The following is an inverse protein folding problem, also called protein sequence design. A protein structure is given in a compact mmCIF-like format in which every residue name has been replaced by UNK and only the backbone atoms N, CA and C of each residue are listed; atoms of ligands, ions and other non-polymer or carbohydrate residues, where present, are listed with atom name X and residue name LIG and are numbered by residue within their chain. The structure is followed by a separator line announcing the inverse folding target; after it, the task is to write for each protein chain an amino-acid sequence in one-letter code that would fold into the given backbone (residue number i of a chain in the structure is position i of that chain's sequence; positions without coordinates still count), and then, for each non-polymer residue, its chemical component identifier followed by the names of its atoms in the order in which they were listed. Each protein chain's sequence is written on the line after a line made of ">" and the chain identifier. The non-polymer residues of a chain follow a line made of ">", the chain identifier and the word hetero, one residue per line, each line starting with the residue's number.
data_IF_678272245643
#
_entry.id   IF_678272245643
#
_cell.length_a   1.000
_cell.length_b   1.000
_cell.length_c   1.000
_cell.angle_alpha   90.00
_cell.angle_beta   90.00
_cell.angle_gamma   90.00
#
_symmetry.space_group_name_H-M   'P 1'
#
loop_
_entity.id
_entity.type
_entity.pdbx_description
1 polymer ?
#
# COMPACT_ATOMS: atom_id res chain seq x y z
N UNK A 1 -15.74 -16.89 -0.57
CA UNK A 1 -14.79 -17.16 -1.50
C UNK A 1 -14.67 -17.56 -2.77
N UNK A 2 -14.47 -17.05 -3.71
CA UNK A 2 -14.57 -17.90 -5.26
C UNK A 2 -13.48 -16.69 -5.69
N UNK A 3 -13.21 -17.81 -7.01
CA UNK A 3 -12.27 -17.38 -7.92
C UNK A 3 -12.88 -16.69 -8.96
N UNK A 4 -12.43 -15.19 -9.55
CA UNK A 4 -12.60 -14.53 -10.15
C UNK A 4 -11.77 -14.04 -11.53
N UNK A 5 -11.30 -15.06 -12.09
CA UNK A 5 -10.47 -15.16 -12.95
C UNK A 5 -10.57 -16.34 -13.35
N UNK A 6 -9.75 -16.95 -14.93
CA UNK A 6 -9.03 -18.36 -14.85
C UNK A 6 -7.28 -18.68 -14.04
N UNK A 7 -7.06 -19.59 -14.39
CA UNK A 7 -5.47 -19.64 -13.97
C UNK A 7 -5.10 -18.79 -14.73
N UNK A 8 -3.50 -18.57 -13.53
CA UNK A 8 -2.46 -18.05 -13.94
C UNK A 8 -1.45 -19.09 -14.17
N UNK A 9 -0.75 -18.63 -15.81
CA UNK A 9 0.08 -19.29 -16.35
C UNK A 9 1.21 -18.71 -16.29
N UNK A 10 1.91 -19.06 -15.42
CA UNK A 10 3.36 -18.17 -15.29
C UNK A 10 4.13 -18.48 -16.32
N UNK A 11 4.82 -19.37 -16.96
CA UNK A 11 5.03 -20.23 -18.54
C UNK A 11 4.56 -19.74 -19.52
N UNK A 12 3.43 -18.64 -19.66
CA UNK A 12 2.64 -18.39 -20.76
C UNK A 12 3.37 -16.51 -21.31
N UNK A 13 3.85 -16.35 -22.06
CA UNK A 13 3.77 -14.89 -22.19
C UNK A 13 2.76 -14.54 -22.09
N UNK A 14 2.15 -13.27 -21.66
CA UNK A 14 1.18 -12.50 -21.59
C UNK A 14 0.37 -12.64 -20.21
N UNK A 15 0.34 -13.98 -19.94
CA UNK A 15 -0.69 -14.37 -18.61
C UNK A 15 -0.73 -13.08 -17.59
N UNK A 16 0.06 -12.82 -17.07
CA UNK A 16 0.03 -11.46 -16.60
C UNK A 16 -0.94 -10.21 -16.59
N UNK A 17 -1.22 -9.89 -17.73
CA UNK A 17 -2.03 -9.30 -18.70
C UNK A 17 -3.56 -9.76 -18.98
N UNK A 18 -3.45 -11.19 -19.01
CA UNK A 18 -4.84 -11.76 -19.35
C UNK A 18 -5.93 -11.60 -17.79
N UNK A 19 -4.74 -12.24 -16.91
CA UNK A 19 -5.24 -12.23 -15.48
C UNK A 19 -5.61 -10.66 -14.81
N UNK A 20 -4.50 -10.37 -14.61
CA UNK A 20 -5.26 -8.78 -14.02
C UNK A 20 -6.74 -8.45 -14.52
N UNK A 21 -7.14 -8.55 -16.24
CA UNK A 21 -7.89 -7.67 -16.41
C UNK A 21 -9.20 -8.79 -15.91
N UNK A 22 -9.13 -9.96 -16.40
CA UNK A 22 -10.26 -10.57 -15.49
C UNK A 22 -10.47 -10.42 -14.11
N UNK A 23 -9.67 -10.58 -13.14
CA UNK A 23 -9.76 -9.94 -11.90
C UNK A 23 -10.15 -8.92 -11.80
N UNK A 24 -9.79 -7.75 -12.24
CA UNK A 24 -10.09 -6.73 -12.10
C UNK A 24 -11.24 -6.04 -12.38
N UNK A 25 -12.03 -6.57 -13.97
CA UNK A 25 -12.81 -6.27 -14.30
C UNK A 25 -14.04 -7.18 -13.81
N UNK A 26 -14.08 -8.54 -13.51
CA UNK A 26 -15.00 -9.01 -12.72
C UNK A 26 -15.16 -8.70 -11.31
N UNK A 27 -14.34 -8.06 -10.76
CA UNK A 27 -14.27 -7.23 -9.07
C UNK A 27 -15.34 -6.70 -9.18
N UNK A 28 -15.98 -5.76 -10.30
CA UNK A 28 -16.78 -4.90 -10.28
C UNK A 28 -18.20 -5.21 -9.88
N UNK A 29 -18.78 -6.85 -10.39
CA UNK A 29 -20.20 -7.29 -9.32
C UNK A 29 -19.51 -8.22 -8.59
N UNK A 30 -18.20 -9.15 -8.41
CA UNK A 30 -18.42 -10.16 -8.52
C UNK A 30 -18.16 -10.27 -6.84
N UNK A 31 -17.16 -8.65 -6.34
CA UNK A 31 -17.28 -8.35 -5.16
C UNK A 31 -18.03 -8.06 -4.46
N UNK A 32 -18.99 -7.54 -4.60
CA UNK A 32 -20.67 -7.62 -4.35
C UNK A 32 -21.52 -8.84 -3.72
N UNK A 33 -21.02 -10.12 -4.24
CA UNK A 33 -21.20 -11.20 -3.78
C UNK A 33 -20.38 -12.23 -2.63
N UNK A 34 -18.92 -12.28 -3.29
CA UNK A 34 -17.81 -12.72 -2.41
C UNK A 34 -16.90 -12.45 -2.63
N UNK A 35 -15.51 -12.19 -1.78
CA UNK A 35 -13.94 -12.19 -1.36
C UNK A 35 -14.21 -13.16 -2.93
N UNK A 36 -13.31 -11.85 -3.62
CA UNK A 36 -12.59 -12.62 -4.68
C UNK A 36 -11.31 -12.91 -4.73
N UNK A 37 -11.42 -14.63 -4.98
CA UNK A 37 -9.99 -14.92 -5.20
C UNK A 37 -8.89 -14.64 -6.31
N UNK A 38 -8.14 -13.85 -6.00
CA UNK A 38 -7.13 -13.72 -7.79
C UNK A 38 -6.05 -14.55 -7.90
N UNK A 39 -6.28 -15.68 -7.26
CA UNK A 39 -5.19 -17.08 -7.98
C UNK A 39 -4.05 -16.60 -7.19
N UNK A 40 -3.38 -17.97 -7.36
CA UNK A 40 -1.81 -18.00 -6.78
C UNK A 40 -1.21 -17.10 -7.51
N UNK A 41 0.62 -17.18 -6.99
CA UNK A 41 1.38 -16.77 -8.13
C UNK A 41 3.15 -16.83 -7.80
N UNK A 42 3.51 -16.85 -8.62
CA UNK A 42 5.23 -17.18 -8.01
C UNK A 42 5.90 -16.21 -7.68
N UNK A 43 6.45 -16.10 -7.36
CA UNK A 43 6.92 -15.22 -6.20
C UNK A 43 9.03 -14.81 -7.46
N UNK A 44 8.94 -16.20 -7.16
CA UNK A 44 10.14 -16.08 -8.55
C UNK A 44 9.96 -16.40 -9.62
N UNK A 45 9.31 -15.07 -10.09
CA UNK A 45 8.83 -14.59 -11.78
C UNK A 45 8.98 -13.37 -11.99
N UNK A 46 9.85 -13.31 -13.22
CA UNK A 46 9.92 -11.95 -13.84
C UNK A 46 8.54 -10.92 -13.18
N UNK A 47 7.49 -11.11 -13.46
CA UNK A 47 6.39 -10.20 -12.95
C UNK A 47 5.86 -10.23 -11.20
N UNK A 48 6.87 -11.32 -10.52
CA UNK A 48 6.66 -11.76 -9.73
C UNK A 48 6.24 -10.31 -8.27
N UNK A 49 6.82 -9.17 -8.58
CA UNK A 49 6.99 -7.18 -7.49
C UNK A 49 5.54 -6.88 -8.19
N UNK A 50 4.97 -7.54 -9.38
CA UNK A 50 4.12 -7.00 -9.78
C UNK A 50 2.35 -7.88 -9.13
N UNK A 51 2.69 -8.85 -9.06
CA UNK A 51 1.99 -9.94 -8.62
C UNK A 51 1.71 -9.66 -6.93
N UNK A 52 2.68 -9.46 -6.51
CA UNK A 52 2.98 -8.97 -5.00
C UNK A 52 1.95 -7.82 -4.68
N UNK A 53 2.54 -6.87 -5.07
CA UNK A 53 1.42 -5.46 -5.04
C UNK A 53 -0.09 -5.84 -5.20
N UNK A 54 -0.08 -6.40 -6.48
CA UNK A 54 -1.60 -6.95 -6.59
C UNK A 54 -2.26 -7.63 -5.97
N UNK A 55 -1.40 -8.49 -5.34
CA UNK A 55 -2.16 -9.12 -3.76
C UNK A 55 -2.31 -8.45 -2.26
N UNK A 56 -1.38 -7.82 -2.26
CA UNK A 56 -1.40 -6.64 -1.26
C UNK A 56 -2.67 -5.60 -1.44
N UNK A 57 -3.26 -5.53 -2.99
CA UNK A 57 -4.25 -4.72 -2.42
C UNK A 57 -5.52 -5.59 -3.04
N UNK A 58 -5.54 -6.50 -3.61
CA UNK A 58 -6.54 -7.62 -4.01
C UNK A 58 -7.82 -7.75 -2.94
N UNK A 59 -7.46 -7.71 -1.61
CA UNK A 59 -8.36 -7.53 -0.62
C UNK A 59 -9.05 -9.06 -0.24
N UNK A 60 -8.62 -10.10 -1.14
CA UNK A 60 -8.50 -11.53 -1.36
C UNK A 60 -7.85 -12.22 -0.48
N UNK A 61 -7.68 -13.55 -0.36
CA UNK A 61 -6.38 -14.32 -0.03
C UNK A 61 -5.68 -14.47 -0.48
N UNK A 62 -4.29 -14.25 -0.39
CA UNK A 62 -3.05 -14.16 -1.00
C UNK A 62 -2.53 -15.82 -1.11
N UNK A 63 -1.83 -16.35 -2.24
CA UNK A 63 -1.24 -17.83 -2.25
C UNK A 63 -0.58 -17.91 -2.94
N UNK A 64 0.94 -18.32 -2.35
CA UNK A 64 1.91 -18.34 -3.94
C UNK A 64 2.31 -19.94 -3.55
N UNK A 65 2.58 -20.54 -5.00
CA UNK A 65 3.09 -21.71 -5.29
C UNK A 65 4.36 -21.92 -6.37
N UNK A 66 5.23 -21.30 -5.46
CA UNK A 66 7.00 -21.45 -5.64
C UNK A 66 7.05 -22.97 -5.72
N UNK A 67 8.28 -23.74 -6.28
CA UNK A 67 9.04 -24.58 -5.92
C UNK A 67 9.33 -24.55 -4.67
N UNK A 68 9.79 -26.02 -4.03
CA UNK A 68 10.25 -25.84 -2.75
C UNK A 68 11.68 -25.51 -2.64
N UNK A 69 12.14 -23.89 -1.66
CA UNK A 69 13.50 -23.89 -1.84
C UNK A 69 13.61 -22.25 -2.71
N UNK A 70 12.32 -22.37 -3.94
CA UNK A 70 12.74 -21.00 -4.86
C UNK A 70 11.94 -20.05 -4.36
N UNK A 71 11.24 -19.72 -3.19
CA UNK A 71 10.42 -18.28 -2.91
C UNK A 71 11.56 -17.71 -2.57
N UNK A 72 11.01 -16.32 -3.44
CA UNK A 72 12.25 -15.08 -3.23
C UNK A 72 10.75 -13.88 -2.16
N UNK A 73 11.66 -14.60 -0.69
CA UNK A 73 11.28 -14.01 0.47
C UNK A 73 11.12 -12.12 0.25
N UNK A 74 11.90 -11.51 -0.44
CA UNK A 74 11.75 -10.01 -1.07
C UNK A 74 10.51 -9.55 -1.66
N UNK A 75 9.81 -10.01 -2.61
CA UNK A 75 8.34 -10.24 -3.10
C UNK A 75 7.47 -10.59 -2.03
N UNK A 76 7.75 -11.29 -1.02
CA UNK A 76 6.85 -11.39 0.18
C UNK A 76 6.97 -10.37 0.91
N UNK A 77 8.06 -10.04 1.48
CA UNK A 77 8.11 -8.82 2.83
C UNK A 77 7.21 -7.82 3.11
N UNK A 78 6.87 -7.06 1.68
CA UNK A 78 5.78 -6.33 1.51
C UNK A 78 4.90 -6.15 1.71
N UNK A 79 4.05 -7.86 2.03
CA UNK A 79 2.83 -8.60 1.99
C UNK A 79 2.29 -8.50 3.14
N UNK A 80 3.32 -8.94 4.05
CA UNK A 80 2.86 -9.64 5.25
C UNK A 80 3.53 -8.82 6.55
N UNK A 81 3.14 -9.07 7.41
CA UNK A 81 3.43 -8.61 8.90
C UNK A 81 4.34 -10.01 9.53
N UNK A 82 5.44 -9.68 10.28
CA UNK A 82 6.10 -10.48 10.96
C UNK A 82 5.62 -11.76 11.82
N UNK A 83 4.28 -12.01 12.42
CA UNK A 83 3.25 -13.19 12.53
C UNK A 83 2.62 -13.49 11.15
N UNK A 84 2.64 -13.08 10.04
CA UNK A 84 2.24 -13.81 8.82
C UNK A 84 1.22 -13.85 8.21
N UNK A 85 0.46 -12.24 9.15
CA UNK A 85 -0.84 -11.78 8.95
C UNK A 85 -0.57 -11.02 7.87
N UNK A 86 -1.46 -11.03 7.27
CA UNK A 86 -1.88 -9.66 6.23
C UNK A 86 -2.23 -8.70 6.51
N UNK A 87 -2.25 -7.54 6.19
CA UNK A 87 -2.86 -5.79 5.96
C UNK A 87 -4.03 -6.40 5.11
N UNK A 88 -5.49 -6.57 4.98
CA UNK A 88 -5.95 -7.20 4.01
C UNK A 88 -7.01 -5.73 4.22
N UNK A 89 -7.10 -5.24 2.60
CA UNK A 89 -7.90 -4.55 1.97
C UNK A 89 -9.39 -4.58 2.16
N UNK A 90 -10.36 -3.92 2.65
CA UNK A 90 -11.98 -3.85 3.23
C UNK A 90 -12.40 -4.16 1.67
N UNK A 91 -12.27 -4.34 0.51
CA UNK A 91 -12.92 -5.07 -0.51
C UNK A 91 -11.81 -5.60 -1.88
N UNK A 92 -12.37 -6.22 -2.56
CA UNK A 92 -11.64 -6.22 -3.94
C UNK A 92 -11.22 -5.37 -4.67
N UNK A 93 -9.85 -5.25 -5.28
CA UNK A 93 -9.48 -4.15 -6.29
C UNK A 93 -10.56 -3.74 -7.06
N UNK A 94 -10.66 -2.16 -7.13
CA UNK A 94 -11.50 -2.64 -8.32
C UNK A 94 -10.87 -1.33 -9.18
N UNK A 95 -11.14 -1.73 -11.12
CA UNK A 95 -11.05 -0.37 -11.71
C UNK A 95 -11.47 0.57 -11.27
N UNK A 96 -10.44 1.87 -11.77
CA UNK A 96 -11.06 3.18 -11.21
C UNK A 96 -12.32 3.45 -12.61
N UNK A 97 -13.31 4.51 -11.86
CA UNK A 97 -14.52 4.37 -13.07
C UNK A 97 -13.72 4.94 -14.70
N UNK A 98 -13.13 5.41 -14.74
CA UNK A 98 -12.84 5.89 -15.85
C UNK A 98 -11.67 4.42 -16.75
N UNK A 99 -11.23 3.50 -16.31
CA UNK A 99 -10.64 2.61 -16.37
C UNK A 99 -11.99 1.40 -17.12
N UNK A 100 -13.34 1.64 -16.34
CA UNK A 100 -14.29 0.86 -16.67
C UNK A 100 -14.39 0.60 -18.04
N UNK A 101 -14.71 1.23 -18.89
CA UNK A 101 -14.88 1.09 -20.69
C UNK A 101 -13.70 0.75 -21.44
N UNK A 102 -12.36 0.93 -20.93
CA UNK A 102 -11.53 1.48 -21.67
C UNK A 102 -10.95 0.12 -21.80
N UNK A 103 -10.00 -0.46 -22.86
CA UNK A 103 -9.13 -1.49 -23.42
C UNK A 103 -7.63 -0.43 -22.70
N UNK A 104 -6.92 -1.35 -21.68
CA UNK A 104 -5.15 -0.89 -21.30
C UNK A 104 -4.86 -1.68 -21.89
N UNK A 105 -5.24 -2.29 -22.80
CA UNK A 105 -3.70 -2.86 -23.47
C UNK A 105 -3.44 -2.06 -24.53
N UNK A 106 -4.53 -1.39 -25.21
CA UNK A 106 -4.33 -0.23 -26.20
C UNK A 106 -4.14 1.02 -26.50
N UNK A 107 -4.40 1.35 -24.88
CA UNK A 107 -3.73 2.70 -24.64
C UNK A 107 -4.11 2.77 -23.32
N UNK A 108 -3.35 3.99 -22.18
CA UNK A 108 -3.42 4.73 -20.82
C UNK A 108 -3.09 3.69 -20.45
N UNK A 109 -3.82 3.49 -19.35
CA UNK A 109 -3.10 2.49 -17.89
C UNK A 109 -4.45 1.53 -17.91
N UNK A 110 -4.35 0.69 -16.84
CA UNK A 110 -5.52 0.36 -15.87
C UNK A 110 -4.86 0.63 -14.56
N UNK A 111 -5.86 1.38 -13.74
CA UNK A 111 -6.03 1.93 -12.63
C UNK A 111 -6.78 1.01 -11.55
N UNK A 112 -6.16 0.52 -10.25
CA UNK A 112 -7.02 -0.20 -9.60
C UNK A 112 -6.91 0.75 -7.96
N UNK A 113 -7.95 0.54 -7.36
CA UNK A 113 -8.44 1.27 -6.23
C UNK A 113 -8.93 0.49 -5.03
N UNK A 114 -8.60 0.28 -4.07
CA UNK A 114 -9.20 -0.15 -2.76
C UNK A 114 -9.00 0.92 -1.49
N UNK A 115 -9.65 0.48 -0.28
CA UNK A 115 -9.14 1.05 0.77
C UNK A 115 -9.10 0.34 1.98
N UNK A 116 -8.16 0.25 3.70
CA UNK A 116 -8.46 -0.34 4.80
C UNK A 116 -8.42 0.93 5.51
N UNK A 117 -8.89 0.52 6.89
CA UNK A 117 -8.69 1.11 7.92
C UNK A 117 -7.54 1.33 8.42
N UNK A 118 -7.34 3.23 8.83
CA UNK A 118 -6.32 3.69 9.17
C UNK A 118 -6.56 4.66 10.63
N UNK A 119 -5.90 4.08 12.39
CA UNK A 119 -6.91 4.54 13.10
C UNK A 119 -8.35 4.14 13.06
N UNK A 120 -8.69 5.29 14.09
CA UNK A 120 -10.36 5.02 13.17
C UNK A 120 -10.87 5.89 12.28
N UNK A 121 -9.92 6.13 11.09
CA UNK A 121 -10.59 6.41 9.75
C UNK A 121 -10.22 5.43 9.14
N UNK A 122 -10.37 5.76 7.35
CA UNK A 122 -10.42 5.42 6.39
C UNK A 122 -9.22 5.74 5.16
N UNK A 123 -8.22 5.31 5.17
CA UNK A 123 -6.90 5.38 4.17
C UNK A 123 -6.72 4.30 2.61
N UNK A 124 -6.33 4.58 1.44
CA UNK A 124 -6.09 3.74 0.95
C UNK A 124 -5.33 3.68 -0.44
N UNK A 125 -5.68 3.64 -1.35
CA UNK A 125 -4.52 3.70 -2.45
C UNK A 125 -4.73 3.40 -4.56
N UNK A 126 -4.19 3.83 -4.89
CA UNK A 126 -4.43 3.50 -6.74
C UNK A 126 -2.90 3.28 -6.99
N UNK A 127 -3.29 2.05 -7.25
CA UNK A 127 -2.45 1.20 -8.21
C UNK A 127 -2.40 1.56 -9.76
N UNK A 128 -1.34 1.81 -10.21
CA UNK A 128 -1.51 1.89 -11.77
C UNK A 128 -0.50 0.87 -12.41
N UNK A 129 -1.16 0.46 -13.38
CA UNK A 129 -0.67 -0.48 -14.28
C UNK A 129 -0.49 -0.56 -15.61
N UNK A 130 0.82 0.11 -16.56
CA UNK A 130 0.35 0.44 -17.92
C UNK A 130 0.73 -0.96 -18.32
N UNK A 131 -0.18 -1.38 -19.64
CA UNK A 131 0.05 -2.66 -20.30
C UNK A 131 0.28 -2.72 -21.47
N UNK A 132 0.87 -1.69 -22.11
CA UNK A 132 0.99 -1.09 -23.19
C UNK A 132 2.52 -1.32 -23.04
N UNK A 133 3.53 -0.89 -24.61
CA UNK A 133 4.66 -1.05 -24.84
C UNK A 133 5.39 0.70 -25.21
N UNK A 134 4.61 1.43 -24.68
CA UNK A 134 4.48 2.57 -24.74
C UNK A 134 4.78 3.21 -23.26
N UNK A 135 5.09 4.30 -23.19
CA UNK A 135 5.09 5.23 -21.72
C UNK A 135 3.42 5.54 -22.01
N UNK A 136 2.52 5.94 -21.24
CA UNK A 136 1.45 6.54 -21.09
C UNK A 136 1.18 7.11 -19.79
N UNK A 137 0.45 8.34 -20.20
CA UNK A 137 0.27 9.10 -19.13
C UNK A 137 -0.72 8.80 -18.41
N UNK A 138 -1.09 9.27 -16.80
CA UNK A 138 -2.58 8.99 -15.65
C UNK A 138 -2.84 10.03 -15.34
N UNK A 139 -3.89 10.12 -14.44
CA UNK A 139 -4.09 10.58 -13.16
C UNK A 139 -5.33 10.36 -13.09
N UNK A 140 -5.61 10.99 -11.35
CA UNK A 140 -6.26 10.40 -10.36
C UNK A 140 -6.65 11.41 -9.66
N UNK A 141 -7.93 11.39 -8.45
CA UNK A 141 -7.91 12.09 -7.50
C UNK A 141 -8.23 10.90 -6.14
N UNK A 142 -8.25 11.89 -5.52
CA UNK A 142 -8.93 11.46 -4.16
C UNK A 142 -10.02 10.95 -4.00
N UNK A 143 -10.90 11.70 -4.41
CA UNK A 143 -12.50 11.22 -4.71
C UNK A 143 -12.79 10.30 -5.79
N UNK A 144 -11.95 9.77 -6.07
CA UNK A 144 -12.05 8.66 -6.70
C UNK A 144 -11.64 7.27 -5.83
N UNK A 145 -11.58 7.14 -4.71
CA UNK A 145 -11.78 6.43 -3.74
C UNK A 145 -12.80 6.81 -2.92
N UNK A 146 -14.30 5.98 -3.12
CA UNK A 146 -15.36 6.55 -2.24
C UNK A 146 -15.18 6.50 -0.83
N UNK A 147 -14.78 5.37 -0.31
CA UNK A 147 -14.17 5.04 0.98
C UNK A 147 -13.16 5.56 1.96
N UNK A 148 -12.60 6.75 1.36
CA UNK A 148 -11.36 7.34 2.29
C UNK A 148 -12.10 8.12 3.09
N UNK A 149 -11.49 8.01 4.19
CA UNK A 149 -12.04 9.71 5.14
C UNK A 149 -11.95 10.95 4.93
N UNK A 150 -13.16 11.42 4.91
CA UNK A 150 -13.54 12.60 4.41
C UNK A 150 -12.29 14.23 4.74
N UNK A 151 -11.73 14.43 4.06
CA UNK A 151 -10.73 15.36 4.45
C UNK A 151 -10.77 16.56 3.18
N UNK A 152 -10.98 17.66 3.60
CA UNK A 152 -10.94 18.53 2.01
C UNK A 152 -9.41 18.62 1.41
N UNK A 153 -8.14 17.96 1.94
CA UNK A 153 -6.75 17.83 1.21
C UNK A 153 -6.61 16.06 1.48
N UNK A 154 -5.49 15.43 0.65
CA UNK A 154 -5.36 14.29 1.28
C UNK A 154 -3.86 14.29 0.58
N UNK A 155 -3.05 13.72 1.30
CA UNK A 155 -1.63 12.87 1.04
C UNK A 155 -1.44 12.21 -0.08
N UNK A 156 -0.85 12.50 -1.23
CA UNK A 156 -0.11 11.33 -2.29
C UNK A 156 1.01 10.85 -1.86
N UNK A 157 1.32 9.30 -1.55
CA UNK A 157 2.64 8.96 -1.12
C UNK A 157 2.81 8.06 -3.04
N UNK A 158 3.89 8.34 -3.02
CA UNK A 158 4.27 7.28 -4.17
C UNK A 158 5.20 6.72 -3.25
N UNK A 159 4.56 5.07 -3.62
CA UNK A 159 5.53 4.46 -2.67
C UNK A 159 6.60 4.06 -3.55
N UNK A 160 6.82 3.66 -4.66
CA UNK A 160 8.49 3.48 -5.10
C UNK A 160 9.39 4.23 -5.29
N UNK A 161 8.51 5.79 -5.36
CA UNK A 161 9.47 7.16 -5.78
C UNK A 161 9.48 7.33 -4.37
N UNK A 162 9.05 6.86 -3.27
CA UNK A 162 9.73 7.73 -1.87
C UNK A 162 9.04 9.14 -1.93
N UNK A 163 8.25 10.01 -2.73
CA UNK A 163 7.91 11.06 -2.51
C UNK A 163 6.36 11.46 -2.36
N UNK A 164 5.89 12.77 -1.66
CA UNK A 164 4.63 12.95 -1.32
C UNK A 164 3.93 14.35 -1.49
N UNK A 165 2.93 14.18 -2.08
CA UNK A 165 2.44 15.71 -2.49
C UNK A 165 0.95 15.89 -1.13
N UNK A 166 0.61 16.81 -1.41
CA UNK A 166 -0.96 17.68 -0.90
C UNK A 166 -1.24 17.82 -1.97
N UNK A 167 -2.87 17.28 -1.83
CA UNK A 167 -3.65 17.74 -2.84
C UNK A 167 -4.89 17.91 -2.72
N UNK A 168 -6.02 18.76 -3.13
CA UNK A 168 -7.43 18.60 -3.50
C UNK A 168 -8.06 17.54 -3.13
N UNK A 169 -8.94 17.51 -2.32
CA UNK A 169 -9.73 16.17 -2.48
C UNK A 169 -10.77 16.13 -3.64
N UNK A 170 -10.31 16.95 -4.68
CA UNK A 170 -11.05 16.70 -6.27
C UNK A 170 -10.02 16.78 -7.27
N UNK A 171 -8.90 17.78 -6.90
CA UNK A 171 -7.84 17.97 -7.50
C UNK A 171 -6.77 16.47 -8.17
N UNK A 172 -6.91 16.67 -9.15
CA UNK A 172 -5.97 15.38 -9.92
C UNK A 172 -4.63 15.20 -10.12
N UNK A 173 -3.88 14.38 -9.48
CA UNK A 173 -2.28 14.19 -9.16
C UNK A 173 -2.73 13.55 -10.35
N UNK A 174 -1.40 13.75 -11.51
CA UNK A 174 -0.52 13.40 -12.98
C UNK A 174 0.71 12.99 -12.88
N UNK A 175 0.42 11.80 -13.54
CA UNK A 175 1.66 11.19 -13.65
C UNK A 175 1.71 10.19 -14.77
N UNK A 176 3.26 9.72 -15.10
CA UNK A 176 3.57 8.73 -15.99
C UNK A 176 4.09 7.56 -15.96
N UNK A 177 3.86 6.88 -16.51
CA UNK A 177 4.00 5.49 -16.28
C UNK A 177 4.78 4.67 -17.46
N UNK A 178 5.99 3.86 -17.12
CA UNK A 178 6.72 3.78 -18.32
C UNK A 178 6.30 2.14 -18.75
N UNK A 179 6.62 2.00 -20.19
CA UNK A 179 5.94 0.76 -20.87
C UNK A 179 6.00 -1.01 -19.60
N UNK A 180 5.28 -1.23 -19.80
CA UNK A 180 5.32 -2.70 -18.58
C UNK A 180 5.07 -2.28 -17.39
N UNK A 181 5.17 -0.67 -17.06
CA UNK A 181 5.32 -0.04 -15.81
C UNK A 181 4.50 -0.53 -14.67
N UNK A 182 4.61 0.10 -13.44
CA UNK A 182 3.65 -0.28 -12.24
C UNK A 182 3.89 0.82 -11.48
N UNK A 183 3.19 1.54 -10.64
CA UNK A 183 2.99 2.09 -9.84
C UNK A 183 2.19 2.02 -8.38
N UNK A 184 2.53 2.65 -7.17
CA UNK A 184 1.09 2.36 -5.68
C UNK A 184 1.53 3.53 -5.56
N UNK A 185 0.45 4.52 -5.37
CA UNK A 185 -0.21 5.50 -4.49
C UNK A 185 -0.66 6.07 -3.28
N UNK A 186 -0.07 5.64 -2.58
CA UNK A 186 -1.35 5.54 -1.13
C UNK A 186 -1.62 6.88 -0.72
N UNK A 187 -2.82 7.17 -0.77
CA UNK A 187 -3.86 8.30 -0.46
C UNK A 187 -4.24 8.29 1.51
N UNK A 188 -3.66 9.50 2.10
CA UNK A 188 -4.40 9.53 3.36
C UNK A 188 -5.02 10.57 3.57
N UNK A 189 -5.92 10.66 4.61
CA UNK A 189 -6.49 11.92 4.44
C UNK A 189 -5.39 13.08 5.35
N UNK A 190 -5.46 14.16 5.07
CA UNK A 190 -4.44 15.15 5.64
C UNK A 190 -5.26 15.71 6.77
N UNK A 191 -4.29 15.83 8.00
CA UNK A 191 -5.05 16.16 9.36
C UNK A 191 -4.05 17.48 9.70
N UNK A 192 -4.52 18.21 10.60
CA UNK A 192 -3.75 19.20 11.13
C UNK A 192 -2.24 19.35 11.65
N UNK A 193 -2.07 17.94 12.19
CA UNK A 193 -0.41 17.46 12.93
C UNK A 193 0.20 17.11 12.21
N UNK A 194 -0.17 15.71 11.67
CA UNK A 194 0.90 15.03 11.13
C UNK A 194 -0.49 13.70 10.32
N UNK A 195 -0.08 12.99 9.05
CA UNK A 195 -1.14 11.77 8.63
C UNK A 195 0.19 10.71 8.64
N UNK A 196 0.26 9.56 9.93
CA UNK A 196 0.94 8.68 9.65
C UNK A 196 1.31 7.95 8.24
N UNK A 197 2.08 7.37 7.83
CA UNK A 197 1.85 6.69 6.71
C UNK A 197 2.15 5.15 6.95
N UNK A 198 2.38 4.57 8.29
CA UNK A 198 2.59 3.18 9.25
C UNK A 198 3.91 2.52 8.45
N UNK A 199 3.95 1.33 8.41
CA UNK A 199 4.88 0.62 8.07
C UNK A 199 5.73 0.63 6.50
N UNK A 200 6.26 1.64 6.19
CA UNK A 200 6.73 2.20 5.00
C UNK A 200 7.16 0.85 4.12
N UNK A 201 7.86 -0.47 4.30
CA UNK A 201 8.24 -1.69 3.83
C UNK A 201 6.76 -2.36 3.44
N UNK A 202 5.92 -2.36 4.48
CA UNK A 202 5.18 -2.50 3.56
C UNK A 202 3.81 -2.01 2.45
N UNK A 203 3.43 -2.64 1.40
CA UNK A 203 2.48 -2.09 0.37
C UNK A 203 1.02 -1.36 1.17
N UNK A 204 0.91 -1.56 2.15
CA UNK A 204 -0.18 -1.49 2.51
C UNK A 204 -0.11 -1.26 4.17
N UNK A 205 1.00 -0.40 4.64
CA UNK A 205 1.61 -0.22 5.71
C UNK A 205 1.02 0.50 6.82
N UNK A 206 0.00 1.34 5.77
CA UNK A 206 -0.70 2.39 6.61
C UNK A 206 -2.00 1.43 7.43
N UNK A 207 -2.16 0.02 6.97
CA UNK A 207 -2.84 -0.67 7.62
C UNK A 207 -2.62 -0.95 8.97
N UNK A 208 -1.21 -1.43 9.17
CA UNK A 208 -0.68 -0.97 10.81
C UNK A 208 -1.02 -0.13 11.55
N UNK A 209 -1.71 0.97 11.17
CA UNK A 209 -1.69 1.81 11.90
C UNK A 209 -3.24 1.77 13.07
N UNK A 210 -3.08 1.40 14.27
CA UNK A 210 -4.22 0.81 15.19
C UNK A 210 -5.18 1.98 15.20
N UNK A 211 -4.08 3.38 15.93
CA UNK A 211 -4.80 4.20 16.63
C UNK A 211 -3.94 5.35 16.19
N UNK A 212 -4.60 6.51 16.29
CA UNK A 212 -4.12 7.55 16.26
C UNK A 212 -4.66 8.32 16.85
N UNK A 213 -4.23 9.24 18.12
CA UNK A 213 -4.68 9.80 19.77
C UNK A 213 -3.89 11.50 19.01
N UNK A 214 -5.20 12.24 19.02
CA UNK A 214 -4.22 14.01 18.85
C UNK A 214 -4.46 14.95 19.34
N UNK A 215 -3.88 15.55 20.44
CA UNK A 215 -3.48 16.34 20.91
C UNK A 215 -3.08 17.77 20.89
N UNK A 216 -3.56 18.99 21.41
CA UNK A 216 -3.02 19.97 20.61
C UNK A 216 -1.16 19.78 20.65
N UNK A 217 -0.61 19.72 19.86
CA UNK A 217 0.36 19.78 19.93
C UNK A 217 1.24 19.14 19.64
N UNK A 218 0.54 17.67 19.83
CA UNK A 218 1.01 16.35 20.36
C UNK A 218 0.28 15.10 19.34
N UNK A 219 0.96 14.37 18.44
CA UNK A 219 -0.05 13.08 18.00
C UNK A 219 0.69 11.62 18.36
N UNK A 220 0.08 10.78 18.72
CA UNK A 220 0.48 9.65 19.78
C UNK A 220 0.12 8.52 18.62
N UNK A 221 0.66 7.92 17.97
CA UNK A 221 0.48 6.14 17.06
C UNK A 221 0.55 5.35 17.65
N UNK A 222 -0.24 4.32 17.42
CA UNK A 222 0.16 2.75 17.92
C UNK A 222 -0.23 2.03 16.78
N UNK A 223 1.19 1.18 16.24
CA UNK A 223 1.59 0.25 15.32
C UNK A 223 1.33 -0.96 15.64
N UNK A 224 0.62 -1.84 15.09
CA UNK A 224 0.49 -3.22 14.77
C UNK A 224 1.80 -3.92 15.28
N UNK A 225 2.94 -3.47 14.67
CA UNK A 225 4.50 -4.03 15.27
C UNK A 225 5.24 -3.22 14.86
N UNK A 226 6.62 -3.19 15.12
CA UNK A 226 7.57 -2.72 14.82
C UNK A 226 8.58 -2.66 13.46
N UNK A 227 9.13 -1.59 12.39
CA UNK A 227 9.67 -1.62 11.85
C UNK A 227 9.85 0.06 11.25
N UNK A 228 10.48 0.22 9.67
CA UNK A 228 10.39 1.68 9.21
C UNK A 228 9.19 2.44 9.44
N UNK A 229 8.96 3.61 10.04
CA UNK A 229 7.58 4.13 10.02
C UNK A 229 7.74 5.63 9.37
N UNK A 230 7.15 6.16 8.97
CA UNK A 230 7.56 7.65 7.70
C UNK A 230 6.26 8.21 8.40
N UNK A 231 6.10 9.67 8.52
CA UNK A 231 4.53 9.98 8.68
C UNK A 231 4.87 11.53 7.61
N UNK A 232 3.84 12.01 7.52
CA UNK A 232 3.51 13.78 6.47
C UNK A 232 2.73 14.41 7.48
N UNK A 233 3.85 15.47 7.26
CA UNK A 233 3.25 16.89 7.73
C UNK A 233 4.28 17.99 6.78
N UNK A 234 3.83 19.02 7.16
CA UNK A 234 3.81 20.22 6.44
C UNK A 234 5.02 21.01 7.73
N UNK A 235 4.81 20.82 9.11
CA UNK A 235 5.62 20.90 10.01
C UNK A 235 6.87 20.19 10.60
N UNK A 236 8.02 20.69 10.96
CA UNK A 236 8.67 19.59 11.52
C UNK A 236 8.44 19.67 13.26
N UNK A 237 8.46 17.84 13.14
CA UNK A 237 8.22 16.82 14.62
C UNK A 237 9.73 17.64 15.57
N UNK A 238 9.18 18.20 16.31
CA UNK A 238 10.72 18.71 17.31
C UNK A 238 10.95 17.73 18.20
N UNK A 239 10.05 16.89 18.58
CA UNK A 239 10.12 15.79 19.27
C UNK A 239 9.71 14.74 18.80
N UNK A 240 10.02 13.24 19.00
CA UNK A 240 9.79 12.20 18.36
C UNK A 240 10.28 11.06 20.17
N UNK A 241 8.90 10.10 20.78
CA UNK A 241 9.30 9.44 21.42
C UNK A 241 8.94 8.01 20.78
N UNK A 242 9.37 7.11 21.37
CA UNK A 242 8.95 5.78 20.80
C UNK A 242 8.85 5.06 22.20
N UNK A 243 8.00 4.42 22.28
CA UNK A 243 7.39 3.62 24.10
C UNK A 243 8.05 4.45 25.04
N UNK A 244 8.04 5.96 25.03
CA UNK A 244 8.51 6.88 26.21
C UNK A 244 9.75 7.15 25.82
N UNK A 245 10.69 6.87 24.62
CA UNK A 245 12.14 6.20 25.17
C UNK A 245 12.17 7.66 23.58
N UNK A 246 12.67 9.15 23.91
CA UNK A 246 13.33 9.80 23.19
C UNK A 246 13.90 9.53 21.89
N UNK A 247 13.61 9.52 20.48
CA UNK A 247 14.32 8.84 19.42
C UNK A 247 14.68 10.12 18.14
N UNK A 248 14.37 11.53 18.65
CA UNK A 248 14.28 12.53 18.58
C UNK A 248 15.22 13.07 17.11
N UNK A 249 17.20 12.36 17.62
CA UNK A 249 17.57 12.87 16.30
C UNK A 249 17.89 11.04 15.62
N UNK A 250 16.93 9.70 15.65
CA UNK A 250 17.44 9.02 14.56
C UNK A 250 16.13 9.17 13.68
N UNK A 251 15.57 10.36 13.40
CA UNK A 251 14.27 10.86 12.58
C UNK A 251 15.24 11.42 11.94
N UNK A 252 14.78 11.16 10.31
CA UNK A 252 15.56 12.02 9.18
C UNK A 252 14.16 12.39 8.43
N UNK A 253 14.56 13.76 8.08
CA UNK A 253 13.21 14.73 7.47
C UNK A 253 14.10 14.28 5.97
N UNK A 254 12.97 14.53 4.92
CA UNK A 254 12.94 14.70 3.79
C UNK A 254 11.56 15.48 2.99
N UNK A 255 12.06 16.81 3.01
CA UNK A 255 10.42 17.60 2.03
C UNK A 255 9.27 17.48 3.27
N UNK A 256 8.52 16.76 2.84
CA UNK A 256 7.28 16.41 3.19
C UNK A 256 6.99 15.12 4.92
N UNK A 257 8.13 14.17 4.29
CA UNK A 257 8.46 12.90 4.96
C UNK A 257 9.47 12.62 6.11
N UNK A 258 9.11 12.52 7.21
CA UNK A 258 9.83 12.52 8.31
C UNK A 258 9.89 11.04 8.45
N UNK A 259 11.28 10.01 8.56
CA UNK A 259 11.22 8.90 8.45
C UNK A 259 12.23 7.89 10.20
N UNK A 260 11.67 7.35 11.06
CA UNK A 260 12.36 6.48 11.50
C UNK A 260 12.57 5.17 10.93
N UNK A 261 13.77 5.40 10.37
CA UNK A 261 14.37 3.59 9.91
C UNK A 261 14.69 2.45 11.03
N UNK A 262 14.62 2.80 12.29
CA UNK A 262 15.39 1.72 13.33
C UNK A 262 14.92 0.19 13.78
N UNK A 263 15.05 -0.36 13.54
CA UNK A 263 14.61 -1.79 14.56
C UNK A 263 15.03 -1.69 15.49
N UNK A 264 14.11 -0.92 16.78
CA UNK A 264 14.54 -0.84 17.81
C UNK A 264 14.55 -2.12 18.75
N UNK A 265 13.98 -3.32 18.67
CA UNK A 265 13.84 -4.38 19.17
C UNK A 265 15.22 -4.76 20.36
N UNK A 266 16.40 -4.23 20.02
CA UNK A 266 17.75 -4.14 20.66
C UNK A 266 17.99 -2.83 21.49
N UNK A 267 17.95 -1.56 20.92
CA UNK A 267 17.99 -0.51 21.91
C UNK A 267 17.22 0.05 22.70
N UNK A 268 15.92 -0.17 22.72
CA UNK A 268 14.72 0.60 23.18
C UNK A 268 14.32 -0.03 24.68
N UNK A 269 14.65 -0.97 24.74
CA UNK A 269 14.23 -1.86 26.33
C UNK A 269 15.65 -2.08 26.81
N UNK A 270 15.02 -1.57 28.07
CA UNK A 270 16.05 -1.24 29.26
C UNK A 270 16.47 -2.59 29.67
N UNK A 271 17.61 -3.18 29.80
CA UNK A 271 18.14 -4.49 30.18
C UNK A 271 17.07 -4.97 31.53
N UNK A 272 16.49 -5.79 31.13
CA UNK A 272 16.07 -6.36 32.88
C UNK A 272 17.37 -7.19 33.12
N UNK A 273 17.86 -6.85 34.14
CA UNK A 273 18.57 -7.60 34.92
C UNK A 273 17.63 -8.58 35.15
N UNK A 274 17.56 -9.71 34.33
CA UNK A 274 16.84 -11.04 35.50
C UNK A 274 17.97 -11.49 36.78
N UNK A 275 17.70 -10.98 37.96
CA UNK A 275 18.58 -11.81 38.67
C UNK A 275 19.33 -12.75 39.03
N UNK A 276 20.46 -12.93 38.85
CA UNK A 276 21.52 -14.09 38.54
C UNK A 276 20.90 -15.19 39.42
N UNK A 277 20.79 -16.33 39.05
CA UNK A 277 20.78 -17.93 39.41
C UNK A 277 22.00 -18.60 39.72
#
# INVERSE_FOLDING_TARGET
>A
VSRNSDDFFPDREGSFTEHILENAYNAIYHDELYCCDWDMFWTSHPDGRKHSLLRAISGGPVYFSDRVGETNPDVLRPLSYLDGTLPVMIRSARPAEDCVFSDPRKGGVLKLHNAAPWGSGMAGGIAVFNLTREQQSFSFAPSDIPELEKSPRYWVYDWFGKCAYSIGKDERFEGTEAAQGFGWYVLLPEKESLSCLGLTEKYVGFAAVESVVETPGSTTVVLRETGPISWLSHRVCVNVELNGVDVTALVSRKDLISTLTEDLTEKALPKKDLPGK
#
